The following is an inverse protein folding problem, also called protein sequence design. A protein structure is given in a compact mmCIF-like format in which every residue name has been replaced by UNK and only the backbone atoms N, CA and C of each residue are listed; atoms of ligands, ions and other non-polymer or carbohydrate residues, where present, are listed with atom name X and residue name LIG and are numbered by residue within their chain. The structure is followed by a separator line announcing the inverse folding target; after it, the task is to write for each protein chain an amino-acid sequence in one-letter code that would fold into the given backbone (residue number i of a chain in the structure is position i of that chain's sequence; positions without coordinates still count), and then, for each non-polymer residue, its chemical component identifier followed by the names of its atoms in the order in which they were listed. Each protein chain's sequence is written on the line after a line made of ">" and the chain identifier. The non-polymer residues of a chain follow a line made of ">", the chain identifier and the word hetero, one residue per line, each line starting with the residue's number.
data_IF_106737927672
#
_entry.id   IF_106737927672
#
_cell.length_a   1.000
_cell.length_b   1.000
_cell.length_c   1.000
_cell.angle_alpha   90.00
_cell.angle_beta   90.00
_cell.angle_gamma   90.00
#
_symmetry.space_group_name_H-M   'P 1'
#
loop_
_entity.id
_entity.type
_entity.pdbx_description
1 polymer ?
#
# COMPACT_ATOMS: atom_id res chain seq x y z
N UNK A 1 -29.00 8.38 -12.44
CA UNK A 1 -27.51 9.25 -11.67
C UNK A 1 -27.12 10.04 -12.60
N UNK A 2 -27.06 11.26 -11.51
CA UNK A 2 -26.93 12.25 -12.56
C UNK A 2 -25.08 12.84 -12.70
N UNK A 3 -25.02 13.60 -13.49
CA UNK A 3 -23.73 14.09 -13.83
C UNK A 3 -22.50 14.26 -12.55
N UNK A 4 -23.17 15.07 -11.47
CA UNK A 4 -22.24 15.02 -10.52
C UNK A 4 -21.82 13.67 -9.17
N UNK A 5 -22.93 13.12 -9.96
CA UNK A 5 -22.10 11.15 -9.58
C UNK A 5 -21.26 10.68 -10.10
N UNK A 6 -21.50 10.68 -11.42
CA UNK A 6 -20.55 9.84 -12.31
C UNK A 6 -19.23 10.41 -11.91
N UNK A 7 -18.53 11.90 -11.90
CA UNK A 7 -17.30 12.30 -11.37
C UNK A 7 -17.10 11.70 -10.34
N UNK A 8 -17.73 11.75 -9.35
CA UNK A 8 -17.56 11.43 -8.25
C UNK A 8 -17.33 10.06 -8.23
N UNK A 9 -17.76 9.10 -8.96
CA UNK A 9 -17.74 7.62 -9.13
C UNK A 9 -16.12 7.09 -9.43
N UNK A 10 -15.96 8.03 -10.73
CA UNK A 10 -14.68 8.17 -11.31
C UNK A 10 -13.84 8.27 -10.72
N UNK A 11 -13.88 9.32 -9.91
CA UNK A 11 -12.79 9.76 -8.67
C UNK A 11 -12.76 8.95 -8.10
N UNK A 12 -13.24 8.13 -7.02
CA UNK A 12 -13.44 7.02 -6.54
C UNK A 12 -12.44 6.06 -7.60
N UNK A 13 -12.96 5.58 -8.08
CA UNK A 13 -12.32 4.42 -8.81
C UNK A 13 -10.71 4.65 -9.30
N UNK A 14 -10.36 6.02 -9.79
CA UNK A 14 -9.74 5.91 -9.94
C UNK A 14 -8.22 6.16 -8.69
N UNK A 15 -8.73 7.02 -7.87
CA UNK A 15 -7.72 5.97 -6.36
C UNK A 15 -7.65 5.03 -5.97
N UNK A 16 -8.62 4.07 -6.04
CA UNK A 16 -8.76 2.89 -5.38
C UNK A 16 -8.02 1.87 -6.70
N UNK A 17 -8.04 2.28 -7.97
CA UNK A 17 -6.77 1.80 -8.71
C UNK A 17 -5.83 1.75 -8.65
N UNK A 18 -4.81 2.85 -7.94
CA UNK A 18 -3.75 3.55 -7.73
C UNK A 18 -3.18 2.81 -6.45
N UNK A 19 -4.32 2.68 -5.21
CA UNK A 19 -3.92 2.01 -3.92
C UNK A 19 -4.07 0.52 -4.18
N UNK A 20 -4.49 -0.16 -5.49
CA UNK A 20 -4.34 -1.63 -5.60
C UNK A 20 -2.80 -1.54 -5.87
N UNK A 21 -2.43 -0.51 -7.04
CA UNK A 21 -0.99 -1.06 -7.32
C UNK A 21 -0.01 -1.14 -6.38
N UNK A 22 -0.20 0.01 -5.64
CA UNK A 22 0.96 0.32 -4.48
C UNK A 22 0.50 -0.57 -3.40
N UNK A 23 -0.59 -1.36 -2.97
CA UNK A 23 -0.68 -2.68 -2.07
C UNK A 23 -0.14 -3.54 -2.71
N UNK A 24 0.02 -3.88 -3.74
CA UNK A 24 0.66 -5.50 -5.01
C UNK A 24 2.03 -4.99 -4.60
N UNK A 25 2.52 -3.59 -4.50
CA UNK A 25 4.33 -3.00 -4.88
C UNK A 25 4.67 -3.59 -3.24
N UNK A 26 4.06 -2.81 -2.45
CA UNK A 26 4.54 -2.57 -0.86
C UNK A 26 4.25 -4.29 -0.44
N UNK A 27 3.61 -4.94 -0.28
CA UNK A 27 3.22 -6.45 -0.20
C UNK A 27 4.60 -7.66 -0.66
N UNK A 28 4.58 -7.39 -2.08
CA UNK A 28 6.27 -7.68 -2.75
C UNK A 28 7.38 -7.33 -1.85
N UNK A 29 7.90 -5.92 -1.50
CA UNK A 29 8.57 -4.88 -0.88
C UNK A 29 9.05 -5.69 0.69
N UNK A 30 7.71 -6.12 1.34
CA UNK A 30 7.55 -6.57 2.52
C UNK A 30 8.10 -8.19 2.81
N UNK A 31 7.89 -8.99 1.93
CA UNK A 31 8.51 -10.26 1.77
C UNK A 31 9.80 -10.58 1.31
N UNK A 32 10.20 -9.48 0.46
CA UNK A 32 11.68 -9.42 0.01
C UNK A 32 12.33 -8.52 1.12
N UNK A 33 12.20 -7.49 1.50
CA UNK A 33 13.04 -7.05 3.16
C UNK A 33 12.62 -8.41 4.07
N UNK A 34 12.09 -8.90 4.54
CA UNK A 34 11.74 -9.94 5.43
C UNK A 34 12.79 -11.17 4.89
N UNK A 35 12.50 -11.40 4.09
CA UNK A 35 13.91 -12.62 3.26
C UNK A 35 15.58 -12.04 3.27
N UNK A 36 15.38 -10.72 3.28
CA UNK A 36 16.69 -10.42 3.32
C UNK A 36 17.53 -9.93 4.47
N UNK A 37 16.49 -9.69 5.25
CA UNK A 37 17.28 -8.74 6.58
C UNK A 37 16.38 -9.75 7.96
N UNK A 38 15.43 -10.74 7.75
CA UNK A 38 14.78 -11.07 8.96
C UNK A 38 13.81 -10.14 9.13
N UNK A 39 12.47 -10.76 10.08
CA UNK A 39 11.36 -10.15 10.41
C UNK A 39 11.27 -9.43 10.79
N UNK A 40 12.38 -9.02 11.83
CA UNK A 40 12.55 -7.64 12.56
C UNK A 40 12.31 -6.04 12.47
N UNK A 41 11.72 -5.53 12.29
CA UNK A 41 11.71 -4.51 12.15
C UNK A 41 12.83 -3.06 12.21
N UNK A 42 13.42 -3.38 13.56
CA UNK A 42 13.70 -2.51 14.61
C UNK A 42 15.61 -2.96 14.27
N UNK A 43 15.66 -4.07 13.93
CA UNK A 43 17.14 -4.60 12.55
C UNK A 43 17.22 -4.49 11.62
N UNK A 44 16.28 -4.49 10.70
CA UNK A 44 15.47 -3.90 9.29
C UNK A 44 15.46 -2.91 8.68
N UNK A 45 16.30 -1.92 8.62
CA UNK A 45 15.64 -0.50 8.10
C UNK A 45 14.95 -0.07 6.51
N UNK A 46 15.08 -2.08 6.00
CA UNK A 46 14.16 -1.66 4.86
C UNK A 46 12.99 -2.31 5.13
N UNK A 47 12.92 -2.95 6.14
CA UNK A 47 11.09 -3.58 6.31
C UNK A 47 10.75 -2.27 7.23
N UNK A 48 11.31 -1.35 8.12
CA UNK A 48 10.72 -0.71 8.70
C UNK A 48 10.43 0.51 7.91
N UNK A 49 11.10 0.78 7.00
CA UNK A 49 10.32 1.73 5.96
C UNK A 49 9.28 1.74 5.03
N UNK A 50 9.78 -0.03 4.44
CA UNK A 50 8.33 -0.16 4.15
C UNK A 50 6.89 -0.07 4.93
N UNK A 51 6.90 -0.54 6.11
CA UNK A 51 5.97 -0.27 7.30
C UNK A 51 5.26 0.19 7.03
N UNK A 52 6.13 1.99 6.93
CA UNK A 52 5.92 2.91 7.07
C UNK A 52 4.76 3.12 5.69
N UNK A 53 5.49 2.93 4.75
CA UNK A 53 5.15 3.32 3.13
C UNK A 53 3.61 2.42 3.14
N UNK A 54 3.45 1.48 3.86
CA UNK A 54 2.21 1.17 4.00
C UNK A 54 1.17 1.41 4.69
N UNK A 55 1.66 1.97 6.01
CA UNK A 55 0.65 2.73 6.70
C UNK A 55 0.50 4.23 6.04
N UNK A 56 1.24 5.00 5.25
CA UNK A 56 0.85 6.05 4.26
C UNK A 56 -0.01 5.56 3.60
N UNK A 57 -0.10 4.84 3.40
CA UNK A 57 -1.44 4.41 2.06
C UNK A 57 -2.74 3.42 2.59
N UNK A 58 -2.67 3.54 4.17
CA UNK A 58 -3.78 3.40 4.66
C UNK A 58 -3.92 1.10 4.50
N UNK A 59 -2.43 1.12 3.74
CA UNK A 59 -3.29 -0.40 3.96
C UNK A 59 -3.38 -1.35 5.43
N UNK A 60 -4.52 -2.35 5.15
CA UNK A 60 -5.08 -2.92 6.19
C UNK A 60 -4.05 -4.26 6.92
N UNK A 61 -4.23 -4.03 8.02
CA UNK A 61 -3.04 -5.65 8.90
C UNK A 61 -3.71 -6.61 9.07
N UNK A 62 -4.86 -6.71 8.25
CA UNK A 62 -5.31 -8.09 8.25
C UNK A 62 -4.88 -9.22 7.32
#
# INVERSE_FOLDING_TARGET
>A
MGRAFEFRKERKFKRWAKMAVQFTRLGKEIVMAVKSGGPNPDTNSRLRTTIQNSKAVNMPKD
#
